data_IF_573756651246
#
_entry.id   IF_573756651246
#
_cell.length_a   1.000
_cell.length_b   1.000
_cell.length_c   1.000
_cell.angle_alpha   90.00
_cell.angle_beta   90.00
_cell.angle_gamma   90.00
#
_symmetry.space_group_name_H-M   'P 1'
#
loop_
_entity.id
_entity.type
_entity.pdbx_description
1 polymer ?
#
# COMPACT_ATOMS: atom_id res chain seq x y z
N UNK A 1 -4.31 -14.94 12.36
CA UNK A 1 -2.79 -14.25 11.70
C UNK A 1 -3.10 -14.37 9.83
N UNK A 2 -2.97 -13.11 9.17
CA UNK A 2 -3.02 -13.24 8.37
C UNK A 2 -2.38 -14.60 7.53
N UNK A 3 -2.54 -15.25 6.20
CA UNK A 3 -1.96 -16.04 5.71
C UNK A 3 -0.63 -15.02 5.05
N UNK A 4 0.19 -16.43 4.51
CA UNK A 4 1.39 -15.50 3.76
C UNK A 4 0.80 -14.86 2.30
N UNK A 5 -0.28 -15.51 1.66
CA UNK A 5 -0.85 -15.22 0.39
C UNK A 5 -1.47 -13.63 1.10
N UNK A 6 -2.18 -13.62 1.81
CA UNK A 6 -3.22 -12.35 2.32
C UNK A 6 -2.31 -11.10 2.44
N UNK A 7 -0.96 -11.20 2.77
CA UNK A 7 0.44 -9.99 3.08
C UNK A 7 0.93 -10.00 1.73
N UNK A 8 0.98 -10.49 0.43
CA UNK A 8 1.73 -10.59 -0.75
C UNK A 8 1.08 -9.35 -1.71
N UNK A 9 1.76 -8.77 -2.17
CA UNK A 9 1.30 -7.88 -2.97
C UNK A 9 0.28 -8.12 -3.90
N UNK A 10 0.45 -9.08 -4.68
CA UNK A 10 -0.60 -10.30 -5.79
C UNK A 10 -2.11 -9.81 -4.71
N UNK A 11 -2.15 -10.32 -3.88
CA UNK A 11 -2.94 -10.70 -3.50
C UNK A 11 -3.86 -9.65 -2.89
N UNK A 12 -3.05 -8.38 -2.83
CA UNK A 12 -3.79 -7.08 -2.52
C UNK A 12 -4.13 -5.97 -3.53
N UNK A 13 -3.04 -6.38 -4.80
CA UNK A 13 -3.73 -5.70 -6.29
C UNK A 13 -4.63 -6.85 -6.60
N UNK A 14 -5.38 -7.59 -6.09
CA UNK A 14 -6.65 -8.98 -6.93
C UNK A 14 -7.29 -7.84 -6.14
N UNK A 15 -7.19 -7.48 -4.78
CA UNK A 15 -8.13 -7.39 -3.88
C UNK A 15 -8.81 -6.00 -4.01
N UNK A 16 -8.13 -5.19 -5.22
CA UNK A 16 -8.18 -3.52 -4.96
C UNK A 16 -8.16 -3.68 -6.33
N UNK A 17 -7.96 -4.41 -7.53
CA UNK A 17 -7.64 -3.90 -8.88
C UNK A 17 -8.88 -5.06 -9.81
N UNK A 18 -8.97 -5.97 -9.10
CA UNK A 18 -9.46 -7.31 -9.84
C UNK A 18 -11.00 -7.13 -10.45
N UNK A 19 -11.83 -5.87 -10.01
CA UNK A 19 -12.97 -6.21 -11.15
C UNK A 19 -12.82 -5.53 -12.20
N UNK A 20 -11.53 -4.84 -12.43
CA UNK A 20 -10.87 -3.82 -13.53
C UNK A 20 -9.64 -4.48 -15.04
N UNK A 21 -9.29 -5.83 -14.60
CA UNK A 21 -8.43 -6.33 -15.10
C UNK A 21 -8.62 -6.38 -16.39
N UNK A 22 -9.07 -6.46 -17.26
CA UNK A 22 -8.65 -7.09 -18.56
C UNK A 22 -8.05 -7.14 -19.27
N UNK A 23 -7.25 -6.09 -19.66
CA UNK A 23 -5.69 -6.04 -20.69
C UNK A 23 -4.46 -6.15 -20.08
N UNK A 24 -4.71 -5.67 -18.50
CA UNK A 24 -2.99 -6.28 -17.83
C UNK A 24 -2.88 -5.19 -16.65
N UNK A 25 -1.80 -5.86 -15.56
CA UNK A 25 -1.50 -5.76 -14.46
C UNK A 25 0.03 -5.08 -14.49
N UNK A 26 0.71 -4.16 -14.74
CA UNK A 26 1.86 -3.95 -14.58
C UNK A 26 2.79 -2.97 -13.49
N UNK A 27 3.56 -2.93 -12.93
CA UNK A 27 4.61 -1.92 -12.17
C UNK A 27 4.81 -0.85 -12.48
N UNK A 28 5.03 0.11 -12.57
CA UNK A 28 5.25 1.36 -13.23
C UNK A 28 5.75 2.10 -12.09
N UNK A 29 6.06 1.64 -11.11
CA UNK A 29 6.71 2.56 -9.96
C UNK A 29 7.46 2.05 -8.88
N UNK A 30 9.12 1.61 -8.79
CA UNK A 30 9.33 1.10 -7.71
C UNK A 30 10.27 1.88 -7.06
N UNK A 31 9.72 2.48 -5.68
CA UNK A 31 10.92 2.88 -5.03
C UNK A 31 10.73 3.29 -3.37
N UNK A 32 11.03 4.12 -2.60
CA UNK A 32 11.54 4.34 -1.25
C UNK A 32 10.64 5.68 -0.64
N UNK A 33 9.96 5.47 0.19
CA UNK A 33 9.63 6.75 1.22
C UNK A 33 10.41 7.11 1.29
N UNK A 34 9.99 8.73 1.73
CA UNK A 34 11.25 9.43 2.22
C UNK A 34 11.31 9.24 4.02
N UNK A 35 10.39 8.95 4.41
CA UNK A 35 10.55 9.47 6.10
C UNK A 35 10.76 8.30 6.73
N UNK A 36 11.14 6.85 6.10
CA UNK A 36 11.06 5.75 7.01
C UNK A 36 11.64 4.62 5.69
N UNK A 37 12.00 4.97 4.90
CA UNK A 37 13.06 4.28 3.65
C UNK A 37 11.85 2.87 3.17
N UNK A 38 11.04 2.93 3.55
CA UNK A 38 10.49 1.97 3.38
C UNK A 38 9.81 1.93 1.80
N UNK A 39 9.88 0.33 1.63
CA UNK A 39 9.64 0.10 0.00
C UNK A 39 7.79 0.78 -0.62
N UNK A 40 7.62 1.11 -1.64
CA UNK A 40 6.56 1.07 -1.70
C UNK A 40 6.88 0.98 -3.55
N UNK A 41 5.62 0.60 -3.95
CA UNK A 41 5.57 0.16 -5.60
C UNK A 41 4.29 1.00 -6.15
N UNK A 42 4.24 1.69 -7.67
CA UNK A 42 2.95 1.81 -8.57
C UNK A 42 2.62 0.65 -9.23
N UNK A 43 1.21 0.23 -9.30
CA UNK A 43 0.71 -0.82 -9.91
C UNK A 43 -0.45 -0.09 -10.65
N UNK A 44 -0.15 -0.39 -11.66
CA UNK A 44 -1.21 0.42 -12.87
C UNK A 44 -1.79 -0.81 -13.42
N UNK A 45 -3.27 -0.81 -13.55
CA UNK A 45 -4.17 -1.60 -14.57
C UNK A 45 -4.96 -1.12 -15.16
N UNK A 46 -5.08 -1.34 -16.56
CA UNK A 46 -5.88 -1.11 -17.68
C UNK A 46 -6.91 -1.74 -18.14
N UNK A 47 -8.36 -1.62 -18.31
CA UNK A 47 -9.63 -1.77 -19.09
C UNK A 47 -9.28 -1.42 -19.65
N UNK A 48 -10.54 -1.22 -20.84
CA UNK A 48 -10.71 -1.13 -22.61
C UNK A 48 -11.39 0.19 -22.44
N UNK A 49 -11.62 1.20 -21.04
CA UNK A 49 -11.97 2.22 -21.57
C UNK A 49 -10.99 3.16 -20.24
N UNK A 50 -10.24 2.33 -19.44
CA UNK A 50 -9.81 3.67 -18.32
C UNK A 50 -8.61 2.55 -17.59
N UNK A 51 -7.81 3.60 -16.75
CA UNK A 51 -6.40 2.48 -15.75
C UNK A 51 -6.80 3.47 -14.88
N UNK A 52 -6.39 2.17 -13.99
CA UNK A 52 -6.63 2.72 -12.65
C UNK A 52 -4.79 2.82 -12.12
N UNK A 53 -4.61 3.46 -10.86
CA UNK A 53 -3.33 3.26 -10.39
C UNK A 53 -3.35 3.14 -9.17
N UNK A 54 -2.77 2.71 -8.16
CA UNK A 54 -2.30 2.72 -7.16
C UNK A 54 -1.02 2.20 -6.73
N UNK A 55 -0.62 3.23 -5.31
CA UNK A 55 0.54 3.39 -5.13
C UNK A 55 0.38 1.57 -3.86
N UNK A 56 1.22 0.40 -3.47
CA UNK A 56 1.19 -0.42 -2.49
C UNK A 56 2.21 -0.06 -1.93
N UNK A 57 1.94 -0.12 -0.67
CA UNK A 57 3.70 0.42 0.41
C UNK A 57 3.69 -0.96 1.03
N UNK A 58 4.93 -1.41 1.35
CA UNK A 58 5.33 -2.50 2.48
C UNK A 58 5.35 -2.49 3.39
N UNK A 59 4.37 -2.97 4.47
CA UNK A 59 4.73 -2.96 6.09
C UNK A 59 5.12 -4.55 6.57
N UNK A 60 5.31 -4.57 7.89
CA UNK A 60 6.01 -5.51 8.35
C UNK A 60 5.47 -7.20 8.13
N UNK A 61 3.43 -6.53 8.03
CA UNK A 61 2.64 -7.82 7.94
C UNK A 61 1.96 -7.94 6.46
N UNK A 62 3.05 -7.23 5.42
CA UNK A 62 2.08 -6.90 4.06
C UNK A 62 2.19 -5.97 3.59
N UNK A 63 2.46 -6.13 2.21
CA UNK A 63 1.53 -4.69 1.59
C UNK A 63 0.31 -4.22 1.89
N UNK A 64 0.43 -2.76 2.04
CA UNK A 64 -0.78 -1.91 1.84
C UNK A 64 -1.35 -0.65 1.11
N UNK A 65 -2.32 -0.53 0.75
CA UNK A 65 -3.02 0.95 0.01
C UNK A 65 -2.62 2.19 0.73
N UNK A 66 -1.87 2.20 1.72
CA UNK A 66 -1.49 3.21 2.34
C UNK A 66 0.09 3.52 3.27
N UNK A 67 0.87 4.71 3.36
CA UNK A 67 2.08 4.67 3.73
C UNK A 67 2.25 3.98 5.47
N UNK A 68 3.13 3.52 5.51
CA UNK A 68 3.17 3.12 6.82
C UNK A 68 3.46 4.60 8.05
N UNK A 69 3.12 4.64 8.96
CA UNK A 69 2.82 6.16 10.08
C UNK A 69 4.44 6.06 9.99
N UNK A 70 4.48 6.78 9.93
CA UNK A 70 6.44 7.45 10.32
C UNK A 70 6.27 7.50 11.62
N UNK A 71 7.26 7.10 11.99
CA UNK A 71 7.33 7.02 14.01
C UNK A 71 6.83 8.39 14.42
N UNK A 72 5.73 8.77 14.64
CA UNK A 72 5.40 10.07 14.73
C UNK A 72 5.59 10.11 16.24
N UNK A 73 6.41 11.04 16.81
CA UNK A 73 6.35 11.62 17.93
C UNK A 73 4.82 11.19 18.68
N UNK A 74 4.79 10.67 19.92
CA UNK A 74 3.68 10.25 20.78
C UNK A 74 3.25 11.54 21.28
N UNK A 75 2.36 12.60 20.78
CA UNK A 75 1.59 13.32 22.04
C UNK A 75 1.82 13.13 22.76
N UNK A 76 2.42 12.70 23.64
CA UNK A 76 1.67 12.43 25.23
C UNK A 76 1.03 13.14 25.92
N UNK A 77 -0.56 13.11 25.54
CA UNK A 77 -0.88 14.23 26.89
C UNK A 77 -1.20 14.04 27.51
N UNK A 78 0.16 14.93 28.55
CA UNK A 78 -0.02 15.02 30.13
C UNK A 78 -1.45 15.37 30.94
N UNK A 79 -2.10 14.77 31.33
CA UNK A 79 -3.56 15.37 31.90
C UNK A 79 -3.52 15.89 33.39
N UNK A 80 -3.30 17.54 32.75
CA UNK A 80 -2.69 18.35 33.92
C UNK A 80 -4.33 18.59 34.53
N UNK A 81 -4.33 17.88 36.26
CA UNK A 81 -5.57 18.05 36.77
C UNK A 81 -5.72 19.57 37.37
N UNK A 82 -6.77 20.31 37.06
CA UNK A 82 -6.89 21.78 38.11
C UNK A 82 -7.48 21.39 39.57
#
# INVERSE_FOLDING_TARGET
MKSAEEQSLRYQVDKWLAPTLTQGVHVTVFSRTRSDGRRYVCVEASDRLTSHSLFFFRHDNGWKVFPAQPDRPQLTVERHAA
#
